data_IF_645939546748
#
_entry.id   IF_645939546748
#
_cell.length_a   1.000
_cell.length_b   1.000
_cell.length_c   1.000
_cell.angle_alpha   90.00
_cell.angle_beta   90.00
_cell.angle_gamma   90.00
#
_symmetry.space_group_name_H-M   'P 1'
#
loop_
_entity.id
_entity.type
_entity.pdbx_description
1 polymer ?
#
# COMPACT_ATOMS: atom_id res chain seq x y z
N UNK A 1 -13.30 16.99 5.04
CA UNK A 1 -13.03 16.88 3.47
C UNK A 1 -11.73 16.06 3.00
N UNK A 2 -12.69 14.77 2.29
CA UNK A 2 -12.41 13.29 2.37
C UNK A 2 -10.71 13.52 1.57
N UNK A 3 -10.19 12.32 1.52
CA UNK A 3 -8.75 12.18 0.97
C UNK A 3 -9.33 11.52 -0.40
N UNK A 4 -9.69 12.23 -1.15
CA UNK A 4 -10.19 11.17 -2.26
C UNK A 4 -8.77 10.59 -2.95
N UNK A 5 -8.72 9.46 -3.35
CA UNK A 5 -7.71 8.58 -4.15
C UNK A 5 -7.87 9.49 -5.32
N UNK A 6 -6.58 9.39 -5.86
CA UNK A 6 -6.21 10.10 -7.08
C UNK A 6 -6.43 8.51 -8.46
N UNK A 7 -6.80 9.36 -9.88
CA UNK A 7 -7.01 8.09 -10.66
C UNK A 7 -6.24 7.23 -10.83
N UNK A 8 -6.94 5.89 -10.77
CA UNK A 8 -6.23 4.54 -10.92
C UNK A 8 -4.95 4.33 -12.09
N UNK A 9 -3.86 4.61 -12.18
CA UNK A 9 -3.02 4.27 -12.90
C UNK A 9 -2.73 2.68 -12.89
N UNK A 10 -2.69 1.74 -13.80
CA UNK A 10 -2.34 0.81 -13.72
C UNK A 10 -0.60 0.74 -14.23
N UNK A 11 -0.14 -0.23 -13.09
CA UNK A 11 0.85 -0.62 -12.58
C UNK A 11 2.00 -1.55 -13.65
N UNK A 12 2.89 -0.38 -15.05
CA UNK A 12 2.83 -1.09 -16.27
C UNK A 12 4.26 -2.60 -15.72
N UNK A 13 4.46 -2.91 -14.83
CA UNK A 13 5.03 -3.31 -14.41
C UNK A 13 4.40 -4.51 -13.18
N UNK A 14 3.05 -4.42 -12.39
CA UNK A 14 2.64 -4.80 -11.41
C UNK A 14 1.19 -5.09 -12.00
N UNK A 15 0.41 -6.53 -12.13
CA UNK A 15 -0.84 -6.75 -12.82
C UNK A 15 -1.66 -6.20 -11.34
N UNK A 16 -2.06 -5.14 -10.78
CA UNK A 16 -2.34 -4.43 -10.01
C UNK A 16 -3.16 -2.68 -10.57
N UNK A 17 -4.13 -2.43 -9.91
CA UNK A 17 -4.25 -0.81 -9.87
C UNK A 17 -3.66 -0.27 -8.64
N UNK A 18 -3.34 0.78 -8.57
CA UNK A 18 -2.64 1.32 -7.87
C UNK A 18 -3.27 2.31 -7.03
N UNK A 19 -3.54 2.87 -5.73
CA UNK A 19 -4.85 3.62 -4.74
C UNK A 19 -3.82 4.41 -4.27
N UNK A 20 -2.70 5.75 -4.90
CA UNK A 20 -2.64 6.70 -4.46
C UNK A 20 -3.26 7.47 -3.12
N UNK A 21 -2.70 7.66 -2.06
CA UNK A 21 -3.34 8.25 -0.75
C UNK A 21 -2.37 9.75 -0.15
N UNK A 22 -3.28 11.07 -0.94
CA UNK A 22 -2.98 12.28 -0.76
C UNK A 22 -3.03 12.57 0.95
N UNK A 23 -2.41 11.64 2.04
CA UNK A 23 -3.03 12.19 3.50
C UNK A 23 -2.42 13.24 4.01
N UNK A 24 -3.35 13.64 4.92
CA UNK A 24 -2.96 15.25 5.41
C UNK A 24 -1.08 15.01 6.25
N UNK A 25 -0.74 16.12 5.64
CA UNK A 25 0.73 16.36 6.41
C UNK A 25 1.05 17.29 7.65
N UNK A 26 2.30 16.79 8.56
CA UNK A 26 2.73 17.69 9.62
C UNK A 26 3.33 18.40 8.88
N UNK A 27 3.48 20.04 9.57
CA UNK A 27 2.77 20.38 10.33
C UNK A 27 1.19 20.47 10.80
N UNK A 28 0.92 21.10 9.59
CA UNK A 28 -0.54 21.71 9.79
C UNK A 28 -1.89 20.35 10.23
N UNK A 29 -1.29 19.25 10.15
CA UNK A 29 -1.99 17.80 10.51
C UNK A 29 -1.11 17.27 11.44
N UNK A 30 -1.32 17.43 12.81
CA UNK A 30 -0.23 16.42 13.66
C UNK A 30 -0.75 15.22 13.62
N UNK A 31 -0.10 14.33 14.38
CA UNK A 31 -0.45 12.80 14.58
C UNK A 31 -1.30 13.09 15.35
N UNK A 32 -3.01 11.65 15.00
CA UNK A 32 -2.76 10.72 14.21
C UNK A 32 -2.97 10.94 12.89
N UNK A 33 -3.32 11.99 12.58
CA UNK A 33 -4.49 12.44 11.13
C UNK A 33 -3.78 11.45 9.59
N UNK A 34 -2.51 11.07 9.25
CA UNK A 34 -1.70 10.08 8.15
C UNK A 34 -2.59 9.07 8.65
N UNK A 35 -2.69 8.91 9.80
CA UNK A 35 -3.28 7.14 10.49
C UNK A 35 -4.62 6.96 9.82
N UNK A 36 -5.11 8.00 10.30
CA UNK A 36 -6.57 7.52 10.11
C UNK A 36 -7.17 8.05 8.66
N UNK A 37 -6.33 8.90 8.02
CA UNK A 37 -6.85 8.87 6.57
C UNK A 37 -6.51 7.75 6.12
N UNK A 38 -5.29 7.30 6.28
CA UNK A 38 -4.89 5.66 5.48
C UNK A 38 -6.10 4.42 6.24
N UNK A 39 -6.71 4.43 7.06
CA UNK A 39 -8.09 4.10 7.55
C UNK A 39 -8.95 4.29 6.96
N UNK A 40 -9.01 5.03 6.60
CA UNK A 40 -10.35 5.86 6.41
C UNK A 40 -10.68 5.52 4.61
N UNK A 41 -9.31 5.25 3.97
CA UNK A 41 -9.31 5.01 2.18
C UNK A 41 -9.84 3.46 2.80
N UNK A 42 -9.15 2.66 3.65
CA UNK A 42 -9.61 1.34 3.53
C UNK A 42 -10.84 0.73 3.64
N UNK A 43 -11.58 1.80 4.41
CA UNK A 43 -13.02 1.81 4.60
C UNK A 43 -13.71 1.62 3.55
N UNK A 44 -13.37 3.12 2.93
CA UNK A 44 -13.48 3.46 1.93
C UNK A 44 -13.77 2.10 0.62
N UNK A 45 -12.88 1.50 0.40
CA UNK A 45 -12.26 0.54 -0.37
C UNK A 45 -13.32 -0.09 -0.81
N UNK A 46 -13.22 -1.17 0.79
CA UNK A 46 -14.10 -1.98 1.51
C UNK A 46 -15.52 -1.65 0.80
N UNK A 47 -16.04 -0.49 1.37
CA UNK A 47 -17.27 0.04 1.07
C UNK A 47 -17.45 -0.18 -0.39
N UNK A 48 -16.65 -0.12 -1.14
CA UNK A 48 -16.77 0.25 -3.01
C UNK A 48 -17.13 -1.16 -3.44
N UNK A 49 -16.40 -2.60 -2.92
CA UNK A 49 -16.27 -3.62 -2.97
C UNK A 49 -17.28 -4.22 -3.08
N UNK A 50 -18.61 -3.79 -1.96
CA UNK A 50 -19.77 -4.37 -1.19
C UNK A 50 -20.74 -3.63 -2.08
N UNK A 51 -20.52 -2.21 -2.86
CA UNK A 51 -21.55 -1.58 -3.65
C UNK A 51 -21.22 -1.87 -4.80
N UNK A 52 -21.40 -2.11 -5.86
CA UNK A 52 -21.54 -2.44 -6.92
C UNK A 52 -22.57 -1.30 -7.65
N UNK A 53 -22.07 -0.02 -7.48
CA UNK A 53 -22.89 0.92 -7.80
C UNK A 53 -21.79 1.62 -9.29
N UNK A 54 -22.70 1.53 -10.49
CA UNK A 54 -22.38 1.69 -11.91
C UNK A 54 -20.91 3.10 -12.07
N UNK A 55 -21.74 4.20 -11.13
CA UNK A 55 -21.57 5.44 -11.81
C UNK A 55 -20.52 6.54 -11.49
N UNK A 56 -19.77 5.60 -10.71
CA UNK A 56 -17.92 6.58 -10.58
C UNK A 56 -16.88 5.81 -10.08
N UNK A 57 -17.53 4.51 -9.56
CA UNK A 57 -16.22 3.35 -9.61
C UNK A 57 -16.31 2.41 -10.52
N UNK A 58 -17.07 2.08 -11.68
CA UNK A 58 -17.41 1.15 -12.76
C UNK A 58 -16.47 0.45 -13.07
N UNK A 59 -14.95 1.49 -13.25
CA UNK A 59 -13.65 0.57 -13.55
C UNK A 59 -13.21 -0.23 -12.46
N UNK A 60 -13.41 0.50 -11.08
CA UNK A 60 -12.69 -0.66 -10.40
C UNK A 60 -13.27 -2.14 -10.30
N UNK A 61 -14.26 -1.72 -10.24
CA UNK A 61 -15.41 -2.98 -10.30
C UNK A 61 -15.68 -4.09 -11.10
N UNK A 62 -15.35 -3.57 -12.17
CA UNK A 62 -14.63 -3.78 -13.35
C UNK A 62 -13.52 -4.91 -13.67
N UNK A 63 -12.32 -4.29 -13.60
CA UNK A 63 -10.94 -4.51 -13.28
C UNK A 63 -10.24 -4.74 -12.41
N UNK A 64 -11.07 -4.74 -11.25
CA UNK A 64 -10.09 -5.21 -9.73
C UNK A 64 -11.27 -6.19 -9.22
N UNK A 65 -10.90 -7.34 -8.39
CA UNK A 65 -11.32 -8.30 -7.03
C UNK A 65 -11.18 -8.03 -6.17
N UNK A 66 -10.87 -6.70 -5.66
CA UNK A 66 -10.69 -6.09 -4.11
C UNK A 66 -9.88 -6.94 -3.54
N UNK A 67 -8.85 -7.61 -3.99
CA UNK A 67 -8.07 -8.08 -3.23
C UNK A 67 -6.50 -6.67 -2.86
N UNK A 68 -6.82 -6.35 -1.68
CA UNK A 68 -5.81 -4.88 -1.26
C UNK A 68 -4.81 -5.16 -0.83
N UNK A 69 -3.68 -4.29 -1.26
CA UNK A 69 -2.64 -4.30 -0.55
C UNK A 69 -1.80 -3.26 -0.08
N UNK A 70 -1.51 -3.12 1.24
CA UNK A 70 -0.92 -1.87 1.66
C UNK A 70 0.80 -2.02 1.61
N UNK A 71 1.12 -0.54 0.86
CA UNK A 71 2.07 -0.08 0.43
C UNK A 71 2.73 0.65 0.39
N UNK A 72 4.21 1.42 0.68
CA UNK A 72 4.55 2.62 1.58
C UNK A 72 6.03 2.80 1.73
N UNK A 73 6.66 3.61 1.42
CA UNK A 73 8.28 3.24 1.66
C UNK A 73 8.34 5.04 2.79
N UNK A 74 9.16 5.02 3.54
CA UNK A 74 9.46 5.87 5.05
C UNK A 74 8.83 6.35 5.51
N UNK A 75 8.22 7.31 5.99
CA UNK A 75 6.85 7.44 6.71
C UNK A 75 6.08 6.95 6.50
N UNK A 76 5.30 6.57 4.93
CA UNK A 76 4.65 5.83 4.03
C UNK A 76 4.62 4.52 4.33
N UNK A 77 5.89 3.82 5.09
CA UNK A 77 5.60 2.55 5.53
C UNK A 77 5.39 2.24 6.94
N UNK A 78 5.67 3.19 7.47
CA UNK A 78 5.14 3.47 8.84
C UNK A 78 3.53 4.02 9.23
N UNK A 79 2.90 4.41 8.21
CA UNK A 79 1.37 4.44 8.41
C UNK A 79 0.70 3.17 7.45
N UNK A 80 1.10 2.43 6.76
CA UNK A 80 0.87 1.39 5.90
C UNK A 80 1.08 0.25 6.94
N UNK A 81 2.00 -0.14 7.98
CA UNK A 81 2.11 -0.66 9.00
C UNK A 81 1.49 -0.85 10.04
N UNK A 82 0.72 0.75 10.41
CA UNK A 82 0.03 0.92 11.94
C UNK A 82 -1.81 0.69 11.20
N UNK A 83 -1.64 1.48 10.19
CA UNK A 83 -2.73 1.11 9.76
C UNK A 83 -3.22 -0.82 9.39
N UNK A 84 -2.43 -1.86 8.83
CA UNK A 84 -2.48 -2.84 8.92
C UNK A 84 -3.16 -3.56 10.64
N UNK A 85 -1.84 -3.33 11.07
CA UNK A 85 -2.52 -3.72 12.66
C UNK A 85 -3.71 -3.63 13.24
N UNK A 86 -4.08 -1.75 12.77
CA UNK A 86 -5.67 -1.60 13.55
C UNK A 86 -6.12 -2.20 12.69
N UNK A 87 -6.63 -2.27 11.61
CA UNK A 87 -7.25 -3.23 11.01
C UNK A 87 -6.88 -5.18 11.24
N UNK A 88 -6.17 -5.88 11.65
CA UNK A 88 -6.07 -7.03 12.41
C UNK A 88 -6.57 -7.13 13.37
N UNK A 89 -6.80 -5.97 13.99
CA UNK A 89 -7.19 -6.14 15.40
C UNK A 89 -8.86 -5.98 15.51
N UNK A 90 -9.54 -5.69 14.21
CA UNK A 90 -10.91 -5.20 14.44
C UNK A 90 -11.43 -6.58 14.34
N UNK A 91 -13.06 -7.36 14.17
CA UNK A 91 -13.47 -7.94 14.31
C UNK A 91 -14.55 -8.31 12.98
N UNK A 92 -14.29 -7.47 12.52
CA UNK A 92 -14.71 -7.57 10.97
C UNK A 92 -14.06 -8.49 9.99
N UNK A 93 -14.87 -9.25 8.75
CA UNK A 93 -13.87 -10.00 7.98
C UNK A 93 -12.87 -9.18 7.36
N UNK A 94 -11.16 -9.77 7.85
CA UNK A 94 -10.27 -8.99 7.37
C UNK A 94 -10.11 -9.76 6.00
N UNK A 95 -10.67 -10.69 5.63
CA UNK A 95 -10.19 -11.90 4.39
C UNK A 95 -9.77 -11.44 3.13
N UNK A 96 -10.08 -10.07 2.93
CA UNK A 96 -10.24 -9.74 1.31
C UNK A 96 -8.48 -9.18 1.55
N UNK A 97 -8.05 -8.36 2.61
CA UNK A 97 -6.66 -7.05 2.79
C UNK A 97 -5.55 -8.57 3.42
N UNK A 98 -4.93 -8.19 2.36
CA UNK A 98 -3.13 -8.67 2.70
C UNK A 98 -2.19 -7.76 2.85
N UNK A 99 -1.70 -6.89 3.83
CA UNK A 99 -0.98 -6.09 3.98
C UNK A 99 0.53 -6.56 3.93
N UNK A 100 1.53 -5.78 2.65
CA UNK A 100 2.45 -6.13 2.23
C UNK A 100 3.23 -4.85 2.62
N UNK A 101 4.03 -4.53 3.72
CA UNK A 101 4.91 -3.47 4.50
C UNK A 101 6.14 -3.55 3.42
N UNK A 102 6.61 -2.12 2.60
CA UNK A 102 8.09 -1.84 2.44
C UNK A 102 9.03 -1.02 3.44
N UNK A 103 9.91 -2.15 4.06
CA UNK A 103 11.37 -1.57 4.91
C UNK A 103 10.46 -1.20 6.43
N UNK A 104 11.56 -1.32 7.70
CA UNK A 104 11.45 -0.82 8.77
C UNK A 104 10.52 -1.81 9.97
N UNK A 105 9.67 -2.21 9.48
CA UNK A 105 8.82 -3.20 10.67
C UNK A 105 8.97 -4.82 10.45
N UNK A 106 9.68 -4.83 9.77
CA UNK A 106 10.31 -6.30 9.50
C UNK A 106 10.40 -7.63 10.71
N UNK A 107 10.96 -6.83 11.73
CA UNK A 107 11.69 -7.89 12.85
C UNK A 107 10.08 -7.38 13.98
N UNK A 108 9.10 -6.37 13.99
CA UNK A 108 8.33 -6.58 14.68
C UNK A 108 7.27 -7.25 13.72
N UNK A 109 7.02 -6.94 12.70
CA UNK A 109 6.00 -8.40 11.95
C UNK A 109 5.98 -10.00 12.23
N UNK A 110 7.65 -10.04 12.26
CA UNK A 110 7.95 -11.29 12.41
C UNK A 110 7.89 -11.58 13.76
N UNK A 111 7.81 -10.93 15.09
CA UNK A 111 7.61 -11.43 16.00
C UNK A 111 5.80 -11.67 16.44
N UNK A 112 4.88 -10.55 15.79
CA UNK A 112 3.55 -10.96 15.60
C UNK A 112 2.99 -11.61 14.95
N UNK A 113 3.91 -13.47 14.46
CA UNK A 113 4.13 -14.30 13.28
C UNK A 113 3.50 -14.05 12.30
N UNK A 114 3.78 -12.60 11.66
CA UNK A 114 3.26 -12.74 10.07
C UNK A 114 4.66 -13.24 9.48
N UNK A 115 4.11 -13.95 8.44
CA UNK A 115 5.13 -14.21 7.04
C UNK A 115 5.72 -12.51 6.85
N UNK A 116 7.30 -12.55 6.47
CA UNK A 116 7.93 -11.59 6.29
C UNK A 116 8.66 -12.11 4.79
N UNK A 117 8.85 -11.09 3.71
CA UNK A 117 10.08 -11.23 3.31
C UNK A 117 10.75 -10.17 3.40
N UNK A 118 12.06 -10.06 2.99
CA UNK A 118 12.91 -8.94 3.33
C UNK A 118 14.07 -9.13 2.41
N UNK A 119 14.17 -7.78 1.76
CA UNK A 119 15.64 -7.97 0.27
C UNK A 119 16.05 -6.68 1.09
N UNK A 120 17.14 -6.46 0.58
CA UNK A 120 18.36 -5.28 0.94
C UNK A 120 18.75 -4.92 -0.71
N UNK A 121 18.86 -3.62 -1.18
CA UNK A 121 19.59 -3.46 -2.44
C UNK A 121 20.56 -2.99 -2.19
N UNK A 122 22.30 -3.52 -2.40
CA UNK A 122 23.52 -2.81 -2.21
C UNK A 122 23.13 -1.63 -3.85
N UNK A 123 23.94 -0.56 -3.11
CA UNK A 123 24.76 0.53 -3.56
C UNK A 123 23.61 1.55 -4.05
N UNK A 124 22.61 1.26 -3.19
CA UNK A 124 21.26 2.45 -3.52
C UNK A 124 21.03 3.18 -1.80
N UNK A 125 20.41 4.54 -2.17
CA UNK A 125 20.27 5.03 -0.79
C UNK A 125 18.89 4.81 -0.33
N UNK A 126 18.35 5.68 0.47
CA UNK A 126 17.19 5.76 1.08
C UNK A 126 16.05 6.14 0.26
N UNK A 127 15.04 5.49 0.38
CA UNK A 127 13.76 5.82 -1.00
C UNK A 127 14.45 5.93 -2.37
N UNK A 128 15.38 4.54 -2.87
CA UNK A 128 15.93 4.75 -4.28
C UNK A 128 14.63 4.82 -5.25
N UNK A 129 13.71 4.01 -4.88
CA UNK A 129 12.53 3.62 -5.94
C UNK A 129 11.75 5.40 -6.31
N UNK A 130 12.16 6.27 -5.72
CA UNK A 130 11.85 7.89 -6.63
C UNK A 130 12.64 8.20 -7.26
N UNK A 131 13.64 7.84 -7.52
CA UNK A 131 14.96 9.11 -7.74
C UNK A 131 15.26 8.21 -9.25
N UNK A 132 14.74 8.26 -10.26
CA UNK A 132 14.27 8.05 -11.64
C UNK A 132 15.07 8.14 -12.37
N UNK A 133 16.17 9.25 -12.03
CA UNK A 133 17.25 9.80 -12.74
C UNK A 133 18.79 9.07 -12.38
N UNK A 134 18.39 8.31 -11.77
CA UNK A 134 20.03 7.33 -11.47
C UNK A 134 19.95 5.99 -12.33
N UNK A 135 20.47 6.01 -13.04
CA UNK A 135 20.56 3.98 -13.74
C UNK A 135 20.63 2.83 -12.67
N UNK A 136 21.73 3.22 -11.25
CA UNK A 136 21.46 2.34 -10.50
C UNK A 136 20.46 2.22 -9.95
N UNK A 137 19.53 3.59 -9.75
CA UNK A 137 17.77 2.81 -8.98
C UNK A 137 17.02 2.63 -10.06
N UNK A 138 16.74 3.12 -10.64
CA UNK A 138 15.87 2.65 -11.95
C UNK A 138 16.06 1.05 -12.04
N UNK A 139 17.66 -0.02 -12.35
CA UNK A 139 17.61 -1.33 -12.13
C UNK A 139 16.93 -1.79 -11.37
N UNK A 140 17.53 -1.17 -9.82
CA UNK A 140 16.81 -1.60 -8.37
C UNK A 140 15.38 -1.49 -8.06
N UNK A 141 14.58 -0.74 -8.72
CA UNK A 141 13.54 -0.21 -8.64
C UNK A 141 12.68 -1.35 -9.32
N UNK A 142 13.32 -1.36 -10.38
CA UNK A 142 12.77 -2.55 -11.62
C UNK A 142 12.86 -4.26 -10.33
N UNK A 143 14.30 -4.63 -9.91
CA UNK A 143 13.86 -6.11 -9.04
C UNK A 143 12.98 -5.57 -7.75
N UNK A 144 12.43 -4.57 -7.34
CA UNK A 144 11.70 -4.50 -6.26
C UNK A 144 10.12 -4.49 -6.39
N UNK A 145 10.13 -3.55 -7.95
CA UNK A 145 8.74 -4.35 -8.72
C UNK A 145 8.25 -5.13 -9.16
N UNK A 146 9.50 -6.25 -9.45
CA UNK A 146 9.27 -7.66 -10.18
C UNK A 146 8.87 -8.85 -8.80
N UNK A 147 9.63 -8.66 -7.29
CA UNK A 147 9.23 -8.88 -6.25
C UNK A 147 8.26 -8.40 -5.59
N UNK A 148 7.76 -7.59 -5.72
CA UNK A 148 6.16 -7.12 -5.08
C UNK A 148 5.66 -7.90 -6.30
N UNK A 149 5.39 -7.67 -7.53
CA UNK A 149 4.56 -8.38 -8.29
C UNK A 149 4.47 -9.83 -7.92
N UNK A 150 5.01 -10.75 -7.82
CA UNK A 150 5.27 -12.01 -7.34
C UNK A 150 4.69 -12.02 -6.14
N UNK A 151 4.87 -11.32 -4.78
CA UNK A 151 4.07 -11.28 -3.80
C UNK A 151 2.32 -11.37 -3.79
N UNK A 152 1.99 -10.43 -4.55
CA UNK A 152 0.60 -10.44 -5.28
C UNK A 152 0.15 -11.15 -6.20
N UNK A 153 0.90 -12.05 -6.96
CA UNK A 153 0.59 -13.05 -7.99
C UNK A 153 0.17 -14.82 -6.93
N UNK A 154 1.36 -14.42 -6.17
CA UNK A 154 0.89 -15.97 -5.13
C UNK A 154 0.46 -15.86 -3.86
N UNK A 155 -0.14 -14.79 -3.46
CA UNK A 155 -1.07 -14.45 -2.48
C UNK A 155 -2.54 -14.51 -2.61
#
# INVERSE_FOLDING_TARGET
MGVLPRVPVRASHVACAVLSVDYRLAPENRFPAAYEDGLEVVRWVRQQAGHRAPDELGWWCTHCDFRVFLDGDSAGAAIAYNVAVQLDAMPESTAFLKTACLRGFCKAMRTAGKSVEEATYAAVGHAFQVLHNFPMAHTRTIELLTRTRALFNNG
#
